data_IF_077499289882
#
_entry.id   IF_077499289882
#
_cell.length_a   1.000
_cell.length_b   1.000
_cell.length_c   1.000
_cell.angle_alpha   90.00
_cell.angle_beta   90.00
_cell.angle_gamma   90.00
#
_symmetry.space_group_name_H-M   'P 1'
#
loop_
_entity.id
_entity.type
_entity.pdbx_description
1 polymer ?
#
# COMPACT_ATOMS: atom_id res chain seq x y z
N UNK A 1 -1.09 -16.47 -5.45
CA UNK A 1 -0.21 -15.47 -5.15
C UNK A 1 -0.54 -13.99 -5.67
N UNK A 2 -1.24 -13.65 -6.98
CA UNK A 2 -1.61 -12.17 -7.48
C UNK A 2 -2.53 -11.58 -6.53
N UNK A 3 -3.89 -12.58 -6.51
CA UNK A 3 -5.09 -12.23 -6.02
C UNK A 3 -4.93 -11.86 -4.47
N UNK A 4 -3.97 -12.32 -3.58
CA UNK A 4 -3.49 -12.29 -2.14
C UNK A 4 -2.80 -11.40 -1.92
N UNK A 5 -2.04 -10.55 -2.98
CA UNK A 5 -1.27 -9.61 -2.77
C UNK A 5 -2.16 -8.08 -2.73
N UNK A 6 -3.00 -8.22 -4.24
CA UNK A 6 -4.09 -7.00 -4.14
C UNK A 6 -4.90 -7.37 -3.21
N UNK A 7 -5.20 -8.29 -2.63
CA UNK A 7 -6.90 -8.17 -1.90
C UNK A 7 -6.17 -7.65 -0.59
N UNK A 8 -4.98 -8.37 0.15
CA UNK A 8 -4.42 -7.65 0.99
C UNK A 8 -4.24 -6.11 1.33
N UNK A 9 -3.47 -5.54 0.13
CA UNK A 9 -3.19 -3.73 0.19
C UNK A 9 -4.55 -3.53 0.37
N UNK A 10 -5.44 -3.66 -0.81
CA UNK A 10 -6.85 -3.23 -0.86
C UNK A 10 -7.48 -3.27 0.17
N UNK A 11 -7.77 -4.25 0.64
CA UNK A 11 -8.56 -4.50 1.87
C UNK A 11 -8.16 -2.97 3.24
N UNK A 12 -6.76 -3.36 3.38
CA UNK A 12 -6.56 -2.34 4.07
C UNK A 12 -6.41 -1.12 3.58
N UNK A 13 -6.06 -0.59 2.73
CA UNK A 13 -6.22 0.94 2.12
C UNK A 13 -7.45 1.37 2.35
N UNK A 14 -8.78 0.62 1.61
CA UNK A 14 -9.81 0.68 2.36
C UNK A 14 -10.54 0.96 4.04
N UNK A 15 -9.95 -0.23 5.00
CA UNK A 15 -10.15 -0.28 6.47
C UNK A 15 -9.47 1.36 7.13
N UNK A 16 -8.27 1.87 5.85
CA UNK A 16 -7.93 2.91 6.34
C UNK A 16 -8.32 4.32 5.95
N UNK A 17 -9.76 4.32 5.46
CA UNK A 17 -10.57 5.07 4.77
C UNK A 17 -9.73 5.42 3.27
N UNK A 18 -8.84 5.30 2.49
CA UNK A 18 -8.19 5.32 1.45
C UNK A 18 -8.95 4.44 0.19
N UNK A 19 -9.86 4.94 -0.65
CA UNK A 19 -10.12 4.75 -1.62
C UNK A 19 -9.25 3.88 -2.69
N UNK A 20 -9.79 3.26 -3.94
CA UNK A 20 -8.81 3.39 -5.11
C UNK A 20 -9.89 3.36 -6.33
N UNK A 21 -9.65 3.36 -7.10
CA UNK A 21 -10.19 3.06 -8.62
C UNK A 21 -10.14 1.84 -9.12
N UNK A 22 -8.38 1.52 -9.44
CA UNK A 22 -8.17 -0.29 -9.63
C UNK A 22 -6.74 -0.66 -9.06
N UNK A 23 -7.17 -1.99 -9.41
CA UNK A 23 -5.70 -2.47 -8.63
C UNK A 23 -5.23 -3.57 -9.86
N UNK A 24 -3.94 -3.79 -9.79
CA UNK A 24 -3.47 -4.68 -11.23
C UNK A 24 -2.17 -5.46 -10.10
N UNK A 25 -2.23 -5.91 -10.23
CA UNK A 25 -0.93 -7.44 -9.95
C UNK A 25 -0.40 -8.28 -10.98
N UNK A 26 0.84 -8.25 -10.61
CA UNK A 26 1.84 -9.03 -11.56
C UNK A 26 2.74 -10.34 -10.57
N UNK A 27 3.19 -10.75 -11.21
CA UNK A 27 3.99 -12.19 -10.78
C UNK A 27 5.25 -12.56 -11.53
N UNK A 28 6.30 -12.60 -11.24
CA UNK A 28 7.07 -13.26 -12.35
C UNK A 28 7.98 -14.50 -10.90
N UNK A 29 8.71 -15.18 -11.14
CA UNK A 29 9.56 -15.75 -10.02
C UNK A 29 10.59 -15.22 -9.22
N UNK A 30 10.99 -13.81 -9.34
CA UNK A 30 11.27 -13.21 -8.93
C UNK A 30 10.95 -11.75 -8.69
N UNK A 31 9.83 -11.28 -8.68
CA UNK A 31 9.00 -9.96 -8.48
C UNK A 31 7.77 -10.35 -8.33
N UNK A 32 6.91 -9.55 -7.33
CA UNK A 32 5.79 -9.40 -6.82
C UNK A 32 5.49 -7.70 -7.13
N UNK A 33 4.45 -7.24 -8.00
CA UNK A 33 4.23 -6.05 -8.64
C UNK A 33 2.46 -5.74 -7.94
N UNK A 34 2.64 -4.96 -7.76
CA UNK A 34 1.41 -4.38 -7.61
C UNK A 34 0.90 -2.82 -7.80
N UNK A 35 0.15 -2.26 -8.89
CA UNK A 35 -0.20 -0.81 -9.06
C UNK A 35 -1.52 -0.79 -8.74
N UNK A 36 -1.43 0.73 -8.25
CA UNK A 36 -2.77 0.70 -7.45
C UNK A 36 -3.35 2.04 -8.09
N UNK A 37 -4.47 2.29 -9.04
CA UNK A 37 -4.95 3.49 -9.35
C UNK A 37 -6.07 4.11 -8.54
N UNK A 38 -5.75 5.92 -8.64
CA UNK A 38 -7.17 6.24 -7.88
C UNK A 38 -6.94 6.66 -6.77
N UNK A 39 -5.87 6.22 -5.75
CA UNK A 39 -5.83 6.91 -4.37
C UNK A 39 -5.63 8.16 -4.44
N UNK A 40 -6.25 9.02 -3.19
CA UNK A 40 -6.13 10.36 -3.18
C UNK A 40 -5.44 10.57 -2.26
N UNK A 41 -4.93 11.93 -2.88
CA UNK A 41 -3.53 12.07 -1.84
C UNK A 41 -3.51 12.16 -0.76
N UNK A 42 -5.15 12.65 0.07
CA UNK A 42 -4.94 12.16 2.10
C UNK A 42 -6.57 11.49 2.02
N UNK A 43 -6.24 10.90 3.11
CA UNK A 43 -7.57 10.28 3.90
C UNK A 43 -8.44 11.39 4.06
N UNK A 44 -9.82 10.94 3.77
CA UNK A 44 -10.83 12.10 4.24
C UNK A 44 -10.70 12.58 5.65
N UNK A 45 -11.53 14.01 5.78
CA UNK A 45 -11.57 14.30 7.45
C UNK A 45 -12.61 13.48 8.30
N UNK A 46 -12.71 12.83 9.11
CA UNK A 46 -13.56 12.71 10.01
C UNK A 46 -13.64 12.86 11.03
N UNK A 47 -15.15 13.55 10.65
CA UNK A 47 -15.84 14.35 11.70
C UNK A 47 -16.46 13.07 12.47
N UNK A 48 -15.87 13.23 13.79
CA UNK A 48 -16.28 11.88 14.82
C UNK A 48 -17.30 12.63 15.90
N UNK A 49 -18.94 12.68 16.10
CA UNK A 49 -19.52 13.12 17.29
C UNK A 49 -19.74 11.99 18.32
N UNK A 50 -19.07 12.56 19.31
CA UNK A 50 -19.57 11.81 20.36
C UNK A 50 -20.00 12.32 21.94
N UNK A 51 -21.40 11.59 22.01
CA UNK A 51 -22.01 11.74 22.51
C UNK A 51 -21.95 11.81 23.93
N UNK A 52 -21.85 12.94 24.56
CA UNK A 52 -21.60 13.64 26.38
C UNK A 52 -22.67 13.10 26.77
N UNK A 53 -22.49 13.75 28.63
CA UNK A 53 -23.50 13.74 29.61
C UNK A 53 -24.56 14.90 29.22
N UNK A 54 -25.10 14.84 29.93
CA UNK A 54 -26.79 15.93 29.90
C UNK A 54 -25.99 17.24 30.84
N UNK A 55 -27.17 18.36 29.87
CA UNK A 55 -26.92 19.32 30.96
C UNK A 55 -26.97 19.46 32.33
N UNK A 56 -26.29 20.04 33.06
CA UNK A 56 -26.58 19.50 34.02
C UNK A 56 -26.25 18.40 35.04
N UNK A 57 -25.39 17.66 34.26
CA UNK A 57 -24.64 15.97 35.13
C UNK A 57 -23.55 16.56 36.17
N UNK A 58 -23.59 15.59 37.12
CA UNK A 58 -22.06 16.08 38.07
C UNK A 58 -20.66 16.20 37.26
N UNK A 59 -19.91 17.19 37.86
CA UNK A 59 -18.95 17.67 37.49
C UNK A 59 -17.67 16.35 36.85
N UNK A 60 -17.55 15.25 37.71
CA UNK A 60 -17.02 14.29 37.42
C UNK A 60 -17.51 13.45 36.42
N UNK A 61 -18.52 13.68 35.55
CA UNK A 61 -18.91 12.75 34.19
C UNK A 61 -18.79 14.01 33.00
N UNK A 62 -18.55 15.15 33.36
CA UNK A 62 -18.05 15.92 32.64
C UNK A 62 -16.79 15.97 32.56
N UNK A 63 -15.94 16.01 33.34
CA UNK A 63 -14.56 16.10 33.37
C UNK A 63 -14.09 14.56 32.74
N UNK A 64 -14.97 13.54 32.65
CA UNK A 64 -14.70 12.63 32.31
C UNK A 64 -14.86 12.45 30.41
N UNK A 65 -16.09 12.96 30.36
CA UNK A 65 -16.43 13.33 29.14
C UNK A 65 -15.39 13.91 28.07
N UNK A 66 -14.85 15.45 28.52
CA UNK A 66 -13.52 16.02 28.39
C UNK A 66 -12.69 15.25 28.20
N UNK A 67 -11.92 14.65 29.06
CA UNK A 67 -10.87 13.54 29.08
C UNK A 67 -11.00 12.70 28.23
N UNK A 68 -12.07 12.46 27.52
CA UNK A 68 -12.52 10.99 26.20
C UNK A 68 -12.56 11.80 25.22
N UNK A 69 -12.75 13.02 24.90
CA UNK A 69 -13.32 13.85 23.82
C UNK A 69 -12.16 14.23 23.37
N UNK A 70 -11.04 14.78 24.42
CA UNK A 70 -9.94 15.33 24.05
C UNK A 70 -10.06 17.23 24.05
N UNK A 71 -11.28 17.82 24.68
CA UNK A 71 -11.98 19.07 24.77
C UNK A 71 -11.11 19.41 26.24
N UNK A 72 -10.96 20.65 26.08
CA UNK A 72 -10.00 21.49 27.16
C UNK A 72 -10.65 22.20 28.09
N UNK A 73 -12.24 22.76 27.29
CA UNK A 73 -13.62 23.31 27.88
C UNK A 73 -14.60 22.77 27.45
N UNK A 74 -15.96 22.98 28.07
CA UNK A 74 -17.17 22.36 27.96
C UNK A 74 -17.65 23.39 26.63
N UNK A 75 -17.58 24.23 26.95
CA UNK A 75 -17.94 25.41 25.86
C UNK A 75 -17.32 25.01 24.33
N UNK A 76 -16.68 23.86 24.09
CA UNK A 76 -15.99 23.58 22.94
C UNK A 76 -17.28 22.47 22.22
N UNK A 77 -18.08 21.94 23.29
CA UNK A 77 -19.01 20.86 22.93
C UNK A 77 -20.12 21.44 22.50
N UNK A 78 -20.63 21.04 21.44
CA UNK A 78 -22.37 21.56 21.11
C UNK A 78 -23.48 20.79 22.09
N UNK A 79 -24.28 21.25 22.16
CA UNK A 79 -25.80 21.26 22.95
C UNK A 79 -26.46 20.70 22.04
N UNK A 80 -27.25 19.53 21.95
CA UNK A 80 -28.37 18.93 20.88
C UNK A 80 -29.10 18.50 22.13
N UNK A 81 -30.35 18.93 21.77
CA UNK A 81 -31.96 18.94 21.99
C UNK A 81 -32.42 17.53 22.08
N UNK A 82 -32.73 16.96 23.08
CA UNK A 82 -33.38 15.29 22.97
C UNK A 82 -34.29 15.51 23.86
N UNK A 83 -35.41 14.76 23.58
CA UNK A 83 -36.74 14.37 24.33
C UNK A 83 -36.99 14.24 25.64
N UNK A 84 -35.92 13.52 25.76
CA UNK A 84 -34.84 13.26 27.27
C UNK A 84 -34.48 14.07 28.02
N UNK A 85 -34.14 15.39 28.03
CA UNK A 85 -33.51 16.51 27.96
C UNK A 85 -31.95 16.60 27.45
N UNK A 86 -31.53 17.81 27.15
CA UNK A 86 -30.25 18.06 26.68
C UNK A 86 -28.99 17.49 27.08
N UNK A 87 -28.47 17.25 26.01
CA UNK A 87 -27.10 16.94 26.18
C UNK A 87 -25.83 17.14 25.21
N UNK A 88 -24.41 17.05 26.05
CA UNK A 88 -23.35 17.74 25.53
C UNK A 88 -22.77 16.66 24.29
N UNK A 89 -22.57 17.29 23.02
CA UNK A 89 -22.11 16.68 21.82
C UNK A 89 -20.95 16.98 21.92
N UNK A 90 -19.28 16.13 21.74
CA UNK A 90 -17.95 16.72 21.26
C UNK A 90 -17.98 16.44 19.49
N UNK A 91 -17.48 17.24 18.76
CA UNK A 91 -17.57 16.68 17.33
C UNK A 91 -15.98 17.26 17.30
N UNK A 92 -15.62 16.06 17.07
CA UNK A 92 -13.60 15.70 17.24
C UNK A 92 -13.74 15.51 15.58
N UNK A 93 -12.74 16.68 15.08
CA UNK A 93 -12.20 17.23 13.81
C UNK A 93 -10.99 15.91 13.89
N UNK A 94 -11.17 15.36 12.85
CA UNK A 94 -9.80 14.33 12.69
C UNK A 94 -9.57 14.68 11.52
N UNK A 95 -8.38 15.42 11.17
CA UNK A 95 -7.55 15.40 9.57
C UNK A 95 -7.44 14.80 9.33
N UNK A 96 -7.49 13.83 8.33
CA UNK A 96 -7.36 12.75 7.14
C UNK A 96 -5.64 13.04 7.09
N UNK A 97 -5.04 11.79 7.06
CA UNK A 97 -3.08 11.85 7.10
C UNK A 97 -2.98 11.67 5.63
N UNK A 98 -1.54 11.99 5.13
CA UNK A 98 -1.38 11.67 4.16
C UNK A 98 -1.19 10.34 3.62
N UNK A 99 -1.42 9.83 1.91
CA UNK A 99 -1.32 9.11 1.80
C UNK A 99 -0.33 7.68 1.76
N UNK A 100 0.51 8.69 0.92
CA UNK A 100 2.02 8.50 1.54
C UNK A 100 2.45 8.10 2.82
N UNK A 101 1.94 8.43 3.84
CA UNK A 101 2.38 8.30 5.25
C UNK A 101 1.83 6.98 5.38
N UNK A 102 0.23 6.26 5.39
CA UNK A 102 -0.51 5.72 5.44
C UNK A 102 -0.17 4.14 4.99
N UNK A 103 0.13 4.54 3.41
CA UNK A 103 1.22 3.69 2.23
C UNK A 103 2.15 3.13 3.75
N UNK A 104 2.89 3.96 3.51
CA UNK A 104 4.06 3.31 4.07
C UNK A 104 4.29 2.64 5.84
N UNK A 105 3.04 2.23 6.30
CA UNK A 105 2.58 2.06 7.69
C UNK A 105 1.77 0.62 6.88
N UNK A 106 1.37 0.51 5.96
CA UNK A 106 0.39 -1.18 5.37
C UNK A 106 1.44 -1.71 4.71
N UNK A 107 2.15 -0.88 3.59
CA UNK A 107 2.94 -2.41 2.99
C UNK A 107 4.12 -3.23 3.51
N UNK A 108 4.87 -2.36 4.60
CA UNK A 108 5.65 -3.38 5.86
C UNK A 108 4.74 -4.24 6.55
N UNK A 109 3.74 -4.00 7.10
CA UNK A 109 2.30 -4.67 7.92
C UNK A 109 2.35 -6.11 7.21
N UNK A 110 1.83 -5.80 5.48
CA UNK A 110 1.22 -6.74 4.74
C UNK A 110 2.55 -7.53 4.36
N UNK A 111 3.68 -7.42 4.14
CA UNK A 111 5.07 -8.16 4.00
C UNK A 111 5.24 -8.78 4.30
N UNK A 112 4.96 -8.12 6.27
CA UNK A 112 5.92 -8.83 7.29
C UNK A 112 4.48 -10.40 7.36
N UNK A 113 3.78 -10.18 7.40
CA UNK A 113 1.93 -11.03 7.69
C UNK A 113 1.86 -11.64 6.29
N UNK A 114 2.76 -11.29 5.27
CA UNK A 114 2.05 -12.25 4.06
C UNK A 114 1.91 -13.63 4.29
N UNK A 115 0.93 -14.62 3.77
CA UNK A 115 0.42 -15.78 4.03
C UNK A 115 1.35 -16.59 3.13
N UNK A 116 2.75 -16.84 3.23
CA UNK A 116 3.15 -17.69 1.95
C UNK A 116 2.77 -19.09 2.09
N UNK A 117 2.32 -19.99 1.23
CA UNK A 117 2.68 -21.56 1.58
C UNK A 117 3.31 -21.83 2.04
N UNK A 118 4.91 -21.55 1.60
CA UNK A 118 6.27 -21.95 1.93
C UNK A 118 7.11 -20.84 1.97
N UNK A 119 7.46 -20.52 3.54
CA UNK A 119 8.53 -19.12 3.64
C UNK A 119 9.68 -19.75 4.02
N UNK A 120 10.80 -19.03 3.69
CA UNK A 120 12.39 -18.79 4.35
C UNK A 120 12.65 -17.47 5.00
N UNK A 121 13.63 -17.88 5.50
CA UNK A 121 14.46 -16.67 6.48
C UNK A 121 16.18 -16.92 5.76
N UNK A 122 16.37 -15.72 5.59
CA UNK A 122 17.94 -15.61 4.71
C UNK A 122 18.78 -14.67 5.37
N UNK A 123 20.04 -14.68 5.70
CA UNK A 123 21.26 -13.61 6.11
C UNK A 123 21.03 -13.96 7.71
N UNK A 124 22.38 -12.97 8.18
CA UNK A 124 22.72 -13.14 9.31
C UNK A 124 21.36 -12.64 10.22
N UNK A 125 19.98 -12.06 9.90
CA UNK A 125 19.12 -11.50 10.77
C UNK A 125 18.22 -12.95 10.62
N UNK A 126 18.16 -13.80 10.04
CA UNK A 126 17.37 -15.36 10.12
C UNK A 126 17.11 -15.96 11.48
N UNK A 127 17.98 -15.64 12.21
CA UNK A 127 17.85 -16.31 13.56
C UNK A 127 17.28 -15.81 14.69
N UNK A 128 17.23 -14.54 14.58
CA UNK A 128 16.63 -13.09 15.25
C UNK A 128 14.97 -12.95 15.18
N UNK A 129 14.40 -13.31 16.62
CA UNK A 129 12.96 -13.42 16.54
C UNK A 129 12.09 -12.42 15.52
N UNK A 130 10.92 -12.70 14.82
CA UNK A 130 10.72 -11.46 14.03
C UNK A 130 11.42 -11.15 12.76
N UNK A 131 12.13 -11.71 12.32
CA UNK A 131 12.91 -12.19 10.79
C UNK A 131 12.12 -12.18 10.10
N UNK A 132 12.21 -11.20 9.03
CA UNK A 132 11.31 -11.55 7.97
C UNK A 132 11.40 -13.04 7.38
N UNK A 133 10.03 -13.99 6.92
CA UNK A 133 10.31 -14.96 6.34
C UNK A 133 9.28 -14.16 4.75
N UNK A 134 10.24 -14.72 3.65
CA UNK A 134 9.33 -14.58 2.35
C UNK A 134 9.36 -16.14 1.67
N UNK A 135 9.34 -16.14 0.45
CA UNK A 135 9.19 -17.29 -0.86
C UNK A 135 10.83 -17.14 -0.73
N UNK A 136 11.44 -16.50 -1.45
CA UNK A 136 12.73 -15.91 -2.25
C UNK A 136 13.59 -14.93 -1.24
N UNK A 137 14.60 -15.01 -1.15
CA UNK A 137 15.18 -13.53 -0.55
C UNK A 137 14.95 -12.76 -1.20
N UNK A 138 14.63 -11.40 -0.52
CA UNK A 138 14.21 -9.70 -0.90
C UNK A 138 15.60 -9.07 -1.16
N UNK A 139 15.81 -8.44 -2.09
CA UNK A 139 16.76 -7.90 -2.57
C UNK A 139 16.20 -6.72 -2.56
N UNK A 140 14.89 -5.88 -2.99
CA UNK A 140 15.16 -4.58 -2.94
C UNK A 140 13.17 -4.79 -2.86
N UNK A 141 12.90 -2.98 -2.59
CA UNK A 141 11.35 -3.18 -2.18
C UNK A 141 11.56 -1.54 -3.19
N UNK A 142 10.35 -1.93 -4.22
CA UNK A 142 10.03 -0.22 -5.32
C UNK A 142 9.08 0.08 -4.71
N UNK A 143 8.74 0.93 -4.36
CA UNK A 143 7.34 2.02 -4.04
C UNK A 143 7.48 3.31 -4.11
N UNK A 144 6.57 3.57 -5.03
CA UNK A 144 6.39 4.99 -5.63
C UNK A 144 4.88 5.37 -5.25
N UNK A 145 4.76 6.61 -5.04
CA UNK A 145 3.47 7.24 -5.50
C UNK A 145 3.20 8.99 -5.55
N UNK A 146 2.28 9.09 -6.35
CA UNK A 146 1.86 10.01 -6.47
C UNK A 146 0.87 10.83 -7.77
N UNK A 147 0.18 11.84 -7.79
CA UNK A 147 -0.55 11.94 -9.19
C UNK A 147 0.06 11.91 -10.68
N UNK A 148 -1.02 11.49 -11.84
CA UNK A 148 0.17 11.51 -13.15
C UNK A 148 0.50 12.63 -13.50
N UNK A 149 0.12 13.84 -13.17
CA UNK A 149 0.72 14.82 -13.40
C UNK A 149 1.95 15.76 -12.83
N UNK A 150 2.96 14.96 -12.16
CA UNK A 150 3.75 15.23 -11.27
C UNK A 150 4.91 13.81 -11.15
N UNK A 151 5.96 14.06 -11.11
CA UNK A 151 6.79 13.37 -10.68
C UNK A 151 6.47 12.11 -9.34
N UNK A 152 6.39 10.88 -9.10
CA UNK A 152 5.88 10.26 -8.22
C UNK A 152 6.79 10.47 -7.12
N UNK A 153 6.71 10.67 -5.80
CA UNK A 153 7.67 9.91 -4.91
C UNK A 153 7.84 9.05 -3.94
N UNK A 154 8.91 8.53 -3.73
CA UNK A 154 9.45 7.46 -3.32
C UNK A 154 8.84 7.21 -1.83
N UNK A 155 8.01 6.47 -1.36
CA UNK A 155 7.48 5.87 -0.32
C UNK A 155 8.44 5.30 0.90
N UNK A 156 8.69 6.04 1.56
CA UNK A 156 9.86 5.28 2.70
C UNK A 156 9.56 4.75 4.29
N UNK A 157 9.79 3.92 3.97
CA UNK A 157 9.78 2.18 4.71
C UNK A 157 10.76 0.82 4.73
N UNK A 158 10.78 0.37 5.94
CA UNK A 158 11.96 -0.64 5.80
C UNK A 158 11.04 -2.36 5.63
N UNK A 159 11.39 -3.20 5.27
CA UNK A 159 10.84 -4.29 5.41
C UNK A 159 12.19 -5.06 5.00
N UNK A 160 12.33 -5.64 6.76
CA UNK A 160 13.26 -6.61 6.94
C UNK A 160 14.69 -6.21 7.17
N UNK A 161 15.16 -4.99 6.90
CA UNK A 161 16.22 -4.12 6.79
C UNK A 161 16.68 -3.84 5.21
N UNK A 162 15.49 -4.10 4.38
CA UNK A 162 15.63 -3.25 3.04
C UNK A 162 14.66 -2.26 2.63
N UNK A 163 15.59 -0.89 3.05
CA UNK A 163 14.94 0.06 2.45
C UNK A 163 14.46 0.03 1.16
N UNK A 164 12.84 0.83 1.24
CA UNK A 164 11.78 1.20 0.18
C UNK A 164 12.67 2.15 -0.82
N UNK A 165 13.10 2.38 -2.52
CA UNK A 165 13.48 3.08 -3.50
C UNK A 165 12.60 3.01 -4.48
N UNK A 166 13.11 3.77 -5.63
CA UNK A 166 12.64 3.36 -6.83
C UNK A 166 13.65 2.84 -8.17
N UNK A 167 13.89 2.10 -7.82
CA UNK A 167 15.47 1.48 -8.18
C UNK A 167 15.06 0.01 -8.33
N UNK A 168 14.98 -0.66 -9.44
CA UNK A 168 14.80 -2.27 -9.56
C UNK A 168 16.20 -2.42 -10.34
N UNK A 169 16.27 -3.82 -10.79
CA UNK A 169 17.15 -4.56 -11.48
C UNK A 169 16.20 -5.34 -12.97
N UNK A 170 17.24 -5.26 -14.53
CA UNK A 170 17.28 -6.06 -14.88
C UNK A 170 17.16 -7.76 -14.75
N UNK A 171 17.56 -8.00 -16.18
CA UNK A 171 17.82 -9.21 -16.88
C UNK A 171 19.37 -9.46 -15.72
N UNK A 172 19.79 -10.60 -14.66
CA UNK A 172 20.82 -10.50 -14.08
C UNK A 172 22.47 -10.57 -15.39
N UNK A 173 22.21 -11.19 -16.06
CA UNK A 173 23.38 -11.28 -16.99
C UNK A 173 23.22 -10.21 -18.35
N UNK A 174 21.98 -10.14 -18.82
CA UNK A 174 21.74 -9.46 -19.67
C UNK A 174 21.95 -7.72 -19.59
N UNK A 175 21.30 -7.64 -19.00
CA UNK A 175 20.97 -6.24 -18.17
C UNK A 175 21.34 -6.26 -16.56
N UNK A 176 22.52 -5.84 -16.21
CA UNK A 176 22.88 -6.43 -14.69
C UNK A 176 22.76 -4.66 -13.80
N UNK A 177 22.64 -3.51 -14.70
CA UNK A 177 22.38 -2.49 -14.13
C UNK A 177 21.42 -1.90 -13.78
N UNK A 178 21.59 -1.18 -12.46
CA UNK A 178 20.29 -0.24 -11.75
C UNK A 178 18.84 0.31 -13.10
N UNK A 179 18.17 0.09 -12.63
CA UNK A 179 16.96 0.77 -13.50
C UNK A 179 16.41 1.52 -12.52
N UNK A 180 16.32 2.81 -12.74
CA UNK A 180 15.43 3.86 -11.99
C UNK A 180 14.48 4.01 -12.40
N UNK A 181 12.97 3.73 -11.88
CA UNK A 181 11.75 3.67 -12.67
C UNK A 181 10.72 4.33 -11.56
N UNK A 182 9.69 5.05 -12.13
CA UNK A 182 8.76 6.26 -11.45
C UNK A 182 7.20 5.22 -11.42
N UNK A 183 6.61 5.12 -12.47
CA UNK A 183 5.11 4.37 -12.65
C UNK A 183 5.19 3.34 -13.00
N UNK A 184 4.09 2.47 -13.12
CA UNK A 184 3.62 1.02 -13.61
C UNK A 184 4.27 1.18 -15.02
N UNK A 185 3.54 1.72 -16.31
CA UNK A 185 3.89 2.25 -17.31
C UNK A 185 5.42 2.18 -18.06
N UNK A 186 6.25 3.09 -17.19
CA UNK A 186 8.01 3.12 -17.19
C UNK A 186 8.84 2.21 -16.56
N UNK A 187 7.80 1.63 -15.19
CA UNK A 187 8.48 0.09 -14.88
C UNK A 187 8.38 -1.08 -15.95
N UNK A 188 7.24 -1.12 -16.22
CA UNK A 188 6.89 -2.16 -17.43
C UNK A 188 8.03 -2.07 -18.99
N UNK A 189 8.08 -1.34 -19.30
CA UNK A 189 8.83 -0.46 -20.43
C UNK A 189 10.34 -0.80 -20.24
N UNK A 190 10.75 -0.11 -19.18
CA UNK A 190 11.88 -0.21 -18.62
C UNK A 190 12.43 -1.90 -18.53
N UNK A 191 11.80 -2.62 -17.52
CA UNK A 191 11.66 -3.78 -17.79
C UNK A 191 11.66 -4.93 -18.71
N UNK A 192 10.76 -4.66 -20.28
CA UNK A 192 11.16 -5.12 -21.33
C UNK A 192 12.00 -5.11 -22.12
N UNK A 193 12.77 -3.55 -21.68
CA UNK A 193 13.85 -3.32 -22.63
C UNK A 193 15.57 -4.10 -21.71
N UNK A 194 15.43 -4.12 -20.82
CA UNK A 194 16.24 -5.18 -20.02
C UNK A 194 15.86 -6.34 -19.83
N UNK A 195 15.30 -6.94 -21.20
CA UNK A 195 14.86 -8.84 -20.93
C UNK A 195 14.12 -9.23 -20.11
N UNK A 196 13.16 -8.28 -18.91
CA UNK A 196 12.34 -8.87 -18.12
C UNK A 196 10.81 -8.54 -18.67
N UNK A 197 9.99 -9.32 -18.91
CA UNK A 197 8.74 -9.11 -19.39
C UNK A 197 7.60 -9.74 -18.80
N UNK A 198 7.06 -8.58 -17.73
CA UNK A 198 6.36 -8.72 -16.33
C UNK A 198 5.33 -9.46 -16.16
N UNK A 199 4.54 -9.14 -17.34
CA UNK A 199 3.44 -9.11 -17.86
C UNK A 199 3.02 -10.32 -18.65
N UNK A 200 2.46 -11.63 -17.41
CA UNK A 200 2.24 -13.00 -18.58
C UNK A 200 1.99 -13.07 -19.74
N UNK A 201 0.23 -12.30 -20.24
CA UNK A 201 0.28 -12.55 -20.90
C UNK A 201 0.72 -11.61 -22.64
N UNK A 202 1.77 -10.44 -22.02
CA UNK A 202 2.23 -9.99 -22.74
C UNK A 202 3.70 -10.96 -23.59
N UNK A 203 3.84 -11.39 -22.26
CA UNK A 203 5.12 -12.83 -22.43
C UNK A 203 4.33 -13.84 -23.23
N UNK A 204 3.65 -14.12 -23.37
CA UNK A 204 3.04 -15.47 -24.07
C UNK A 204 2.67 -15.00 -25.20
N UNK A 205 2.13 -13.93 -25.78
CA UNK A 205 1.80 -13.32 -26.96
C UNK A 205 3.48 -12.96 -28.19
N UNK A 206 4.19 -12.58 -26.93
CA UNK A 206 5.81 -12.58 -27.80
C UNK A 206 6.12 -14.01 -28.22
N UNK A 207 6.03 -14.59 -27.12
CA UNK A 207 6.62 -16.33 -27.58
C UNK A 207 5.85 -17.23 -28.39
N UNK A 208 4.65 -16.49 -28.71
CA UNK A 208 3.54 -17.57 -29.87
C UNK A 208 3.98 -16.52 -30.88
N UNK A 209 4.19 -15.28 -31.26
CA UNK A 209 4.50 -14.62 -32.22
C UNK A 209 5.81 -15.39 -33.03
N UNK A 210 7.07 -14.94 -31.82
CA UNK A 210 8.39 -15.37 -32.59
C UNK A 210 8.36 -17.23 -33.15
N UNK A 211 7.78 -17.53 -32.12
CA UNK A 211 7.19 -19.45 -32.71
C UNK A 211 7.05 -19.08 -34.01
N UNK A 212 5.84 -18.79 -34.14
CA UNK A 212 4.97 -18.79 -35.46
C UNK A 212 6.26 -18.10 -36.64
N UNK A 213 6.59 -17.49 -36.64
CA UNK A 213 7.73 -16.26 -37.24
C UNK A 213 8.91 -17.63 -38.07
N UNK A 214 9.40 -18.03 -36.75
CA UNK A 214 10.56 -19.48 -36.96
C UNK A 214 10.08 -20.06 -37.88
N UNK A 215 9.10 -20.59 -37.41
CA UNK A 215 8.29 -21.87 -38.08
C UNK A 215 7.90 -21.40 -39.73
N UNK A 216 7.50 -20.40 -39.64
CA UNK A 216 7.40 -19.95 -41.03
C UNK A 216 9.13 -19.73 -41.91
N UNK A 217 9.78 -19.19 -41.14
CA UNK A 217 11.03 -18.77 -41.83
C UNK A 217 12.07 -19.92 -42.02
N UNK A 218 11.22 -21.42 -41.63
CA UNK A 218 12.06 -23.06 -41.57
C UNK A 218 10.97 -23.46 -42.62
N UNK A 219 9.61 -23.12 -43.26
CA UNK A 219 8.88 -23.96 -43.64
C UNK A 219 8.35 -25.14 -42.87
N UNK A 220 8.37 -25.12 -42.04
CA UNK A 220 7.45 -26.11 -40.57
C UNK A 220 6.16 -25.62 -40.61
N UNK A 221 5.15 -25.66 -41.08
CA UNK A 221 3.69 -25.70 -41.25
C UNK A 221 3.13 -26.08 -39.92
#
# INVERSE_FOLDING_TARGET
>A
MLFRSRKLIADKLVASGLTYEGAKAFATPRRLTLAVAGIPARQPDIKDERKGPRVGAPDNAIAGFLKAAGLASIDQAKVQPDKKGDFYVAVIDKPGRPAIEVIAEIVPEVAKSFPWPKAMRWGEGSAKPGALAWVRPLHSVVATFGPETEEPEVVRFDVGGIASGDTTCGHRFMSPAPIKVKRLDDYLAKLEAAKVVVDPARRAQMILADAKTLAFAQEIG
#
